data_IF_925284229459
#
_entry.id   IF_925284229459
#
_cell.length_a   1.000
_cell.length_b   1.000
_cell.length_c   1.000
_cell.angle_alpha   90.00
_cell.angle_beta   90.00
_cell.angle_gamma   90.00
#
_symmetry.space_group_name_H-M   'P 1'
#
loop_
_entity.id
_entity.type
_entity.pdbx_description
1 polymer ?
#
# COMPACT_ATOMS: atom_id res chain seq x y z
N UNK A 1 -12.34 -19.80 17.75
CA UNK A 1 -11.41 -19.30 16.30
C UNK A 1 -11.84 -20.22 15.53
N UNK A 2 -12.51 -19.91 13.96
CA UNK A 2 -12.76 -21.10 13.33
C UNK A 2 -11.78 -20.79 11.81
N UNK A 3 -11.60 -21.95 10.93
CA UNK A 3 -10.83 -21.76 10.24
C UNK A 3 -11.20 -22.36 8.83
N UNK A 4 -10.91 -22.24 7.78
CA UNK A 4 -11.25 -23.20 6.69
C UNK A 4 -10.54 -24.77 6.27
N UNK A 5 -10.94 -25.35 5.60
CA UNK A 5 -10.42 -27.14 4.92
C UNK A 5 -8.72 -26.45 4.58
N UNK A 6 -8.43 -25.12 4.26
CA UNK A 6 -7.18 -24.42 3.96
C UNK A 6 -5.91 -24.45 5.07
N UNK A 7 -6.54 -24.09 5.83
CA UNK A 7 -6.33 -23.23 7.40
C UNK A 7 -6.30 -21.80 7.45
N UNK A 8 -7.06 -21.41 6.70
CA UNK A 8 -7.49 -19.79 6.74
C UNK A 8 -8.71 -19.49 7.52
N UNK A 9 -8.52 -17.99 8.29
CA UNK A 9 -9.23 -17.76 9.29
C UNK A 9 -10.29 -17.54 8.60
N UNK A 10 -11.73 -18.02 8.98
CA UNK A 10 -12.67 -17.44 8.78
C UNK A 10 -13.68 -16.75 10.11
N UNK A 11 -13.33 -16.74 11.51
CA UNK A 11 -13.72 -16.42 12.06
C UNK A 11 -12.98 -16.43 13.68
N UNK A 12 -12.80 -15.17 14.21
CA UNK A 12 -12.46 -14.86 15.56
C UNK A 12 -13.46 -14.57 16.88
N UNK A 13 -13.81 -14.77 17.60
CA UNK A 13 -14.44 -14.67 18.79
C UNK A 13 -14.31 -14.90 20.33
N UNK A 14 -14.20 -14.63 20.74
CA UNK A 14 -14.36 -14.76 22.45
C UNK A 14 -15.62 -14.63 23.17
N UNK A 15 -16.09 -15.81 23.96
CA UNK A 15 -17.35 -15.88 24.66
C UNK A 15 -18.37 -16.00 23.81
N UNK A 16 -18.54 -16.01 22.87
CA UNK A 16 -19.88 -16.23 21.84
C UNK A 16 -19.64 -15.16 21.32
N UNK A 17 -19.50 -13.80 21.32
CA UNK A 17 -19.43 -12.60 20.24
C UNK A 17 -18.16 -12.78 19.15
N UNK A 18 -18.49 -12.63 17.86
CA UNK A 18 -17.47 -12.63 16.76
C UNK A 18 -16.97 -10.97 17.27
N UNK A 19 -15.98 -11.22 16.63
CA UNK A 19 -15.07 -9.86 16.65
C UNK A 19 -14.20 -9.60 15.51
N UNK A 20 -14.50 -10.79 14.29
CA UNK A 20 -13.64 -10.58 13.24
C UNK A 20 -14.47 -11.68 12.30
N UNK A 21 -15.21 -11.49 11.11
CA UNK A 21 -15.55 -12.62 9.88
C UNK A 21 -14.94 -12.51 8.74
N UNK A 22 -14.20 -13.11 8.23
CA UNK A 22 -13.63 -12.90 6.75
C UNK A 22 -14.39 -14.01 5.76
N UNK A 23 -14.57 -13.21 4.44
CA UNK A 23 -15.16 -14.00 3.63
C UNK A 23 -13.99 -14.18 2.43
N UNK A 24 -14.28 -14.97 1.59
CA UNK A 24 -12.83 -15.83 1.00
C UNK A 24 -13.26 -16.47 -0.10
N UNK A 25 -13.07 -15.83 -1.45
CA UNK A 25 -13.43 -16.19 -2.65
C UNK A 25 -13.62 -17.88 -2.97
N UNK A 26 -13.96 -18.55 -4.15
CA UNK A 26 -13.62 -19.62 -4.47
C UNK A 26 -12.07 -20.19 -4.50
N UNK A 27 -11.25 -19.31 -5.33
CA UNK A 27 -9.92 -19.53 -5.27
C UNK A 27 -9.41 -18.97 -3.83
N UNK A 28 -9.98 -18.49 -2.60
CA UNK A 28 -9.45 -18.31 -1.34
C UNK A 28 -9.00 -17.41 -1.03
N UNK A 29 -8.95 -16.32 -1.64
CA UNK A 29 -8.54 -14.75 -2.03
C UNK A 29 -10.14 -14.22 -0.82
N UNK A 30 -9.11 -13.15 0.42
CA UNK A 30 -10.02 -12.30 1.12
C UNK A 30 -10.82 -11.82 0.21
N UNK A 31 -12.18 -11.84 0.16
CA UNK A 31 -13.04 -10.42 -0.27
C UNK A 31 -13.60 -9.28 0.37
N UNK A 32 -13.60 -10.20 1.91
CA UNK A 32 -14.75 -9.35 2.93
C UNK A 32 -13.99 -10.00 4.39
N UNK A 33 -13.97 -8.56 4.84
CA UNK A 33 -13.46 -8.61 6.53
C UNK A 33 -14.42 -7.69 7.38
N UNK A 34 -15.29 -8.07 8.23
CA UNK A 34 -15.99 -8.20 9.33
C UNK A 34 -15.67 -7.95 10.51
N UNK A 35 -15.52 -6.60 10.92
CA UNK A 35 -15.71 -6.28 12.28
C UNK A 35 -16.26 -7.06 13.54
N UNK A 36 -16.17 -6.54 15.04
CA UNK A 36 -17.23 -7.07 16.18
C UNK A 36 -18.42 -5.88 15.76
N UNK A 37 -17.86 -4.98 15.49
CA UNK A 37 -19.10 -3.66 15.53
C UNK A 37 -19.60 -3.58 13.95
N UNK A 38 -19.51 -4.54 13.20
CA UNK A 38 -20.82 -4.79 11.60
C UNK A 38 -19.67 -3.73 10.45
N UNK A 39 -18.59 -3.48 10.99
CA UNK A 39 -17.74 -2.18 10.28
C UNK A 39 -17.24 -3.42 9.10
N UNK A 40 -17.34 -3.36 7.73
CA UNK A 40 -17.38 -4.15 6.74
C UNK A 40 -15.94 -2.96 5.74
N UNK A 41 -14.62 -3.92 5.36
CA UNK A 41 -14.08 -3.98 4.83
C UNK A 41 -13.84 -4.76 3.29
N UNK A 42 -14.01 -4.29 2.32
CA UNK A 42 -14.16 -4.98 1.13
C UNK A 42 -12.78 -5.02 0.00
N UNK A 43 -12.44 -6.02 -0.46
CA UNK A 43 -11.40 -5.87 -1.83
C UNK A 43 -11.68 -7.08 -3.11
N UNK A 44 -11.84 -5.70 -3.93
CA UNK A 44 -12.40 -6.36 -5.29
C UNK A 44 -10.85 -6.82 -6.33
N UNK A 45 -10.81 -7.67 -6.34
CA UNK A 45 -9.95 -8.24 -7.17
C UNK A 45 -9.64 -8.28 -8.85
N UNK A 46 -8.51 -7.95 -9.60
CA UNK A 46 -8.72 -8.51 -11.02
C UNK A 46 -8.15 -9.69 -11.83
N UNK A 47 -8.56 -9.82 -12.79
CA UNK A 47 -8.78 -10.95 -13.71
C UNK A 47 -7.44 -11.77 -13.15
N UNK A 48 -6.10 -10.88 -12.85
CA UNK A 48 -4.60 -11.59 -12.35
C UNK A 48 -4.39 -12.01 -11.08
N UNK A 49 -5.66 -11.48 -10.33
CA UNK A 49 -5.94 -11.90 -8.67
C UNK A 49 -4.71 -10.95 -8.00
N UNK A 50 -4.72 -9.53 -8.78
CA UNK A 50 -4.29 -8.37 -7.62
C UNK A 50 -5.65 -7.74 -7.61
N UNK A 51 -5.36 -6.84 -6.16
CA UNK A 51 -6.42 -5.85 -5.90
C UNK A 51 -6.37 -4.77 -6.87
N UNK A 52 -7.57 -4.89 -7.13
CA UNK A 52 -8.02 -3.57 -7.45
C UNK A 52 -8.62 -2.53 -7.09
N UNK A 53 -9.42 -2.69 -5.86
CA UNK A 53 -10.22 -1.87 -5.21
C UNK A 53 -10.18 -2.15 -3.82
N UNK A 54 -10.30 -0.96 -3.11
CA UNK A 54 -10.10 -1.42 -1.59
C UNK A 54 -11.42 -0.73 -1.01
N UNK A 55 -12.28 -1.19 -0.65
CA UNK A 55 -13.46 -0.49 -0.02
C UNK A 55 -13.59 -0.22 1.87
N UNK A 56 -13.52 0.68 2.28
CA UNK A 56 -13.46 0.84 3.81
C UNK A 56 -15.07 1.08 4.49
N UNK A 57 -15.34 0.46 6.10
CA UNK A 57 -16.23 0.62 6.47
C UNK A 57 -17.29 2.12 5.94
N UNK A 58 -16.51 3.33 6.02
CA UNK A 58 -17.22 4.05 5.91
C UNK A 58 -17.72 4.52 4.09
N UNK A 59 -17.93 3.80 3.70
CA UNK A 59 -18.42 3.79 2.22
C UNK A 59 -17.26 4.24 1.00
N UNK A 60 -16.10 4.98 1.60
CA UNK A 60 -14.57 5.28 0.85
C UNK A 60 -14.28 3.84 0.20
N UNK A 61 -13.44 4.52 -1.25
CA UNK A 61 -12.88 3.44 -1.87
C UNK A 61 -12.01 3.55 -2.30
N UNK A 62 -10.94 2.87 -2.42
CA UNK A 62 -9.23 3.38 -2.66
C UNK A 62 -8.77 2.56 -4.01
N UNK A 63 -8.67 2.94 -5.16
CA UNK A 63 -8.57 2.44 -6.67
C UNK A 63 -7.25 1.71 -6.93
N UNK A 64 -6.74 0.83 -7.62
CA UNK A 64 -5.05 0.44 -7.48
C UNK A 64 -5.49 0.35 -9.56
N UNK A 65 -4.56 0.56 -9.87
CA UNK A 65 -3.68 0.05 -11.74
C UNK A 65 -3.00 -0.08 -11.87
N UNK A 66 -3.11 -1.10 -12.36
CA UNK A 66 -1.24 -1.74 -12.86
C UNK A 66 -0.95 -1.63 -14.33
N UNK A 67 0.70 -2.08 -14.32
CA UNK A 67 1.11 -1.89 -15.58
C UNK A 67 1.12 -3.33 -16.26
N UNK A 68 1.27 -3.95 -17.27
CA UNK A 68 1.24 -4.83 -17.63
C UNK A 68 2.79 -6.18 -17.30
N UNK A 69 3.30 -5.52 -16.69
CA UNK A 69 4.41 -6.47 -15.35
C UNK A 69 3.80 -6.55 -14.26
N UNK A 70 2.18 -6.14 -13.86
CA UNK A 70 2.04 -6.26 -12.87
C UNK A 70 2.47 -5.43 -11.55
N UNK A 71 3.29 -4.38 -11.91
CA UNK A 71 3.24 -2.90 -11.07
C UNK A 71 2.55 -1.97 -10.89
N UNK A 72 2.16 -1.32 -9.43
CA UNK A 72 0.95 -0.35 -9.41
C UNK A 72 1.02 0.93 -10.67
N UNK A 73 0.49 1.08 -11.33
CA UNK A 73 0.50 2.67 -12.27
C UNK A 73 -0.15 3.73 -11.53
N UNK A 74 -1.21 3.41 -10.99
CA UNK A 74 -1.80 4.58 -10.44
C UNK A 74 -2.75 3.90 -8.88
N UNK A 75 -2.73 4.81 -8.10
CA UNK A 75 -3.08 4.57 -6.81
C UNK A 75 -4.83 5.91 -7.12
N UNK A 76 -5.90 5.96 -6.85
CA UNK A 76 -6.95 6.70 -6.70
C UNK A 76 -7.15 6.72 -5.50
N UNK A 77 -7.15 7.40 -4.54
CA UNK A 77 -7.58 7.91 -3.04
C UNK A 77 -9.46 7.70 -2.90
N UNK A 78 -10.28 7.97 -2.03
CA UNK A 78 -11.66 8.49 -2.04
C UNK A 78 -11.76 9.59 -2.74
N UNK A 79 -11.29 10.68 -2.36
CA UNK A 79 -11.26 11.89 -2.81
C UNK A 79 -10.73 12.24 -4.25
N UNK A 80 -11.11 11.11 -4.67
CA UNK A 80 -10.20 10.93 -6.71
C UNK A 80 -9.16 11.51 -6.61
N UNK A 81 -8.36 11.62 -5.71
CA UNK A 81 -6.83 11.99 -5.40
C UNK A 81 -6.15 11.29 -6.63
N UNK A 82 -5.55 11.48 -7.73
CA UNK A 82 -5.05 10.08 -8.33
C UNK A 82 -2.84 10.22 -8.47
N UNK A 83 -2.56 9.36 -7.94
CA UNK A 83 -1.17 9.33 -7.98
C UNK A 83 -0.88 8.81 -8.76
N UNK A 84 0.31 8.84 -9.81
CA UNK A 84 0.73 7.61 -10.95
C UNK A 84 2.19 7.56 -10.32
N UNK A 85 2.70 6.24 -10.67
CA UNK A 85 3.48 5.98 -10.40
C UNK A 85 4.62 5.00 -11.74
N UNK A 86 5.26 5.60 -12.01
CA UNK A 86 6.66 4.57 -13.00
C UNK A 86 7.62 4.17 -12.92
N UNK A 87 7.75 3.20 -13.53
CA UNK A 87 9.12 1.67 -13.23
C UNK A 87 10.14 1.66 -14.15
N UNK A 88 11.13 1.15 -14.04
CA UNK A 88 12.19 0.98 -15.04
C UNK A 88 11.85 -0.39 -15.44
N UNK A 89 12.83 -0.91 -16.11
CA UNK A 89 12.80 -2.36 -16.94
C UNK A 89 13.18 -3.26 -16.08
N UNK A 90 13.48 -2.97 -14.59
CA UNK A 90 14.40 -3.80 -13.57
C UNK A 90 12.97 -3.61 -12.25
N UNK A 91 11.74 -3.02 -12.39
CA UNK A 91 10.51 -2.87 -11.88
C UNK A 91 10.62 -2.28 -10.59
N UNK A 92 11.86 -0.95 -10.83
CA UNK A 92 12.16 -0.72 -9.64
C UNK A 92 11.69 1.15 -10.30
N UNK A 93 11.23 1.30 -9.18
CA UNK A 93 10.15 3.24 -8.94
C UNK A 93 10.86 4.07 -9.98
N UNK A 94 10.80 4.74 -10.72
CA UNK A 94 11.49 6.05 -11.19
C UNK A 94 10.70 7.43 -11.06
N UNK A 95 9.73 6.95 -11.26
CA UNK A 95 8.90 8.71 -10.98
C UNK A 95 7.49 8.18 -10.68
N UNK A 96 7.18 9.40 -9.68
CA UNK A 96 5.94 9.26 -8.95
C UNK A 96 5.37 10.88 -9.12
N UNK A 97 4.33 10.75 -9.52
CA UNK A 97 3.53 12.41 -10.23
C UNK A 97 1.96 12.44 -9.54
N UNK A 98 2.41 13.22 -8.64
CA UNK A 98 1.30 13.92 -7.52
C UNK A 98 -0.32 14.28 -8.66
N UNK A 99 -1.30 14.59 -7.80
CA UNK A 99 -2.57 15.07 -8.52
C UNK A 99 -1.52 16.74 -8.94
N UNK A 100 -1.05 17.57 -8.02
CA UNK A 100 -0.67 18.63 -8.71
C UNK A 100 -0.22 18.76 -10.19
N UNK A 101 0.29 17.40 -10.42
CA UNK A 101 1.59 17.03 -11.31
C UNK A 101 2.78 17.42 -10.92
N UNK A 102 2.59 17.17 -10.00
CA UNK A 102 3.96 16.95 -9.40
C UNK A 102 5.22 15.78 -9.19
N UNK A 103 6.30 16.11 -9.81
CA UNK A 103 6.89 14.87 -10.57
C UNK A 103 7.93 14.54 -9.30
N UNK A 104 8.12 13.31 -8.93
CA UNK A 104 9.34 12.99 -8.00
C UNK A 104 9.72 11.70 -8.71
N UNK A 105 11.22 12.31 -8.89
CA UNK A 105 11.88 11.17 -9.84
C UNK A 105 13.42 10.45 -8.81
N UNK A 106 13.19 9.20 -8.97
CA UNK A 106 14.05 8.34 -8.63
C UNK A 106 15.26 8.37 -9.05
N UNK A 107 16.58 7.99 -8.63
CA UNK A 107 17.66 7.01 -9.22
C UNK A 107 18.57 6.14 -8.52
N UNK A 108 18.63 5.04 -9.01
CA UNK A 108 19.15 3.93 -8.54
C UNK A 108 20.83 3.31 -8.98
N UNK A 109 21.68 3.20 -8.01
CA UNK A 109 23.20 2.60 -8.68
C UNK A 109 22.49 0.80 -9.11
N UNK A 110 24.09 0.54 -9.40
CA UNK A 110 24.13 -1.01 -10.25
C UNK A 110 23.58 -2.22 -9.67
N UNK A 111 23.77 -1.80 -8.05
CA UNK A 111 23.10 -2.75 -6.81
C UNK A 111 21.76 -2.37 -6.51
N UNK A 112 20.87 -1.63 -6.71
CA UNK A 112 19.60 -1.24 -6.88
C UNK A 112 19.30 -0.22 -5.66
N UNK A 113 20.26 0.13 -5.21
CA UNK A 113 20.50 1.21 -3.92
C UNK A 113 19.86 2.12 -4.79
N UNK A 114 18.51 3.00 -3.83
CA UNK A 114 18.43 4.30 -4.05
C UNK A 114 19.73 5.52 -3.63
N UNK A 115 19.74 6.10 -5.17
CA UNK A 115 21.21 7.21 -4.55
C UNK A 115 20.79 8.59 -4.74
N UNK A 116 19.38 8.79 -5.29
CA UNK A 116 19.00 10.03 -5.09
C UNK A 116 17.51 10.38 -5.68
N UNK A 117 16.68 11.17 -5.36
CA UNK A 117 15.42 11.41 -5.36
C UNK A 117 15.76 12.85 -5.45
N UNK A 118 15.06 13.44 -6.91
CA UNK A 118 14.88 14.84 -7.43
C UNK A 118 13.23 14.82 -7.00
N UNK A 119 13.20 16.50 -6.35
CA UNK A 119 11.50 16.47 -6.79
C UNK A 119 11.53 17.82 -7.70
N UNK A 120 10.38 18.02 -8.11
CA UNK A 120 10.12 19.26 -9.38
C UNK A 120 10.47 20.57 -9.53
N UNK A 121 10.91 21.08 -7.68
CA UNK A 121 11.46 22.04 -7.27
C UNK A 121 13.11 22.15 -7.62
N UNK A 122 13.82 20.82 -8.41
CA UNK A 122 14.94 20.50 -8.83
C UNK A 122 15.98 20.45 -7.10
N UNK A 123 15.29 20.18 -5.83
CA UNK A 123 15.81 19.93 -4.86
C UNK A 123 16.14 18.01 -4.55
N UNK A 124 17.49 17.76 -4.91
CA UNK A 124 17.91 16.60 -5.16
C UNK A 124 18.60 16.27 -3.90
N UNK A 125 17.96 14.65 -2.98
CA UNK A 125 18.81 14.11 -2.12
C UNK A 125 19.33 13.04 -2.30
N UNK A 126 20.68 13.66 -1.52
CA UNK A 126 21.38 12.26 -2.11
C UNK A 126 21.50 11.26 -0.78
N UNK A 127 21.23 10.22 -1.35
CA UNK A 127 21.05 9.02 0.46
C UNK A 127 22.56 8.63 0.07
N UNK A 128 23.03 8.67 1.22
CA UNK A 128 24.32 7.85 1.82
C UNK A 128 24.21 6.52 2.23
N UNK A 129 24.87 5.31 2.33
CA UNK A 129 24.89 4.04 2.73
C UNK A 129 24.12 4.10 4.20
N UNK A 130 24.56 5.14 4.74
CA UNK A 130 23.91 5.45 6.56
C UNK A 130 22.95 5.60 6.61
N UNK A 131 22.02 6.63 5.77
CA UNK A 131 21.24 7.22 5.35
C UNK A 131 19.79 5.73 4.93
N UNK A 132 20.71 4.65 3.76
CA UNK A 132 20.05 3.62 3.50
C UNK A 132 19.08 2.85 4.32
N UNK A 133 20.21 2.26 5.55
CA UNK A 133 19.80 1.62 6.40
C UNK A 133 18.70 1.60 7.47
N UNK A 134 18.06 3.22 7.63
CA UNK A 134 17.47 3.72 7.99
C UNK A 134 16.00 3.69 7.22
N UNK A 135 16.07 3.93 5.81
CA UNK A 135 15.46 3.60 4.67
C UNK A 135 14.84 2.44 4.79
N UNK A 136 15.38 1.26 4.82
CA UNK A 136 15.28 -0.51 4.29
C UNK A 136 14.24 -0.79 5.95
N UNK A 137 15.19 -0.42 6.89
CA UNK A 137 14.13 -0.59 8.22
C UNK A 137 12.86 0.51 8.05
N UNK A 138 12.44 1.80 7.68
CA UNK A 138 11.11 2.11 7.64
C UNK A 138 10.17 1.16 6.82
N UNK A 139 10.74 0.86 5.27
CA UNK A 139 10.18 0.41 4.33
C UNK A 139 9.49 -1.26 5.33
N UNK A 140 10.35 -1.62 5.72
CA UNK A 140 10.24 -3.19 6.41
C UNK A 140 9.23 -3.31 7.43
N UNK A 141 9.32 -1.82 8.33
CA UNK A 141 8.53 -1.58 9.76
C UNK A 141 7.06 -1.55 9.55
N UNK A 142 6.83 -0.42 8.03
CA UNK A 142 5.37 -0.68 7.30
C UNK A 142 4.69 -1.98 7.31
N UNK A 143 5.82 -2.50 6.40
CA UNK A 143 5.04 -4.09 5.63
C UNK A 143 4.71 -4.62 6.92
N UNK A 144 5.29 -4.49 8.00
CA UNK A 144 5.08 -5.32 9.40
C UNK A 144 3.88 -4.99 10.42
N UNK A 145 3.58 -3.54 9.94
CA UNK A 145 2.34 -3.28 10.19
C UNK A 145 0.76 -3.53 9.74
N UNK A 146 0.80 -3.53 8.38
CA UNK A 146 0.29 -4.72 7.56
C UNK A 146 -0.35 -6.08 8.16
N UNK A 147 0.21 -6.48 9.46
CA UNK A 147 0.12 -7.87 9.84
C UNK A 147 -0.56 -7.84 11.24
N UNK A 148 -0.52 -6.75 11.53
CA UNK A 148 -1.03 -6.59 13.38
C UNK A 148 -2.17 -5.43 12.90
N UNK A 149 -3.47 -5.86 12.65
CA UNK A 149 -4.26 -5.76 13.19
C UNK A 149 -5.14 -4.71 14.50
N UNK A 150 -4.24 -3.82 13.87
CA UNK A 150 -4.49 -1.88 14.43
C UNK A 150 -4.75 -0.97 13.53
N UNK A 151 -6.00 -0.37 13.82
CA UNK A 151 -6.18 1.42 13.52
C UNK A 151 -5.10 2.09 13.18
N UNK A 152 -4.42 2.45 12.08
CA UNK A 152 -3.78 3.39 11.94
C UNK A 152 -4.32 4.32 10.34
N UNK A 153 -4.76 5.52 11.08
CA UNK A 153 -4.79 6.61 10.57
C UNK A 153 -4.09 6.89 9.64
N UNK A 154 -4.57 7.31 8.13
CA UNK A 154 -3.49 7.09 6.77
C UNK A 154 -3.25 8.70 7.52
N UNK A 155 -1.98 8.62 7.94
CA UNK A 155 -1.06 10.07 7.53
C UNK A 155 -0.33 9.72 6.59
N UNK A 156 -1.09 10.85 5.46
CA UNK A 156 -0.30 11.34 4.27
C UNK A 156 1.00 11.45 4.37
N UNK A 157 1.83 10.53 4.48
CA UNK A 157 3.13 11.29 4.40
C UNK A 157 3.41 11.16 2.88
N UNK A 158 2.87 12.54 2.02
CA UNK A 158 3.22 13.25 0.48
C UNK A 158 4.68 13.03 1.27
N UNK A 159 5.62 12.49 0.46
CA UNK A 159 7.04 12.64 0.50
C UNK A 159 7.76 13.62 0.52
N UNK A 160 6.84 15.01 0.04
CA UNK A 160 6.82 16.35 0.56
C UNK A 160 6.95 17.09 2.31
N UNK A 161 6.30 15.80 2.92
CA UNK A 161 7.09 15.96 4.40
C UNK A 161 8.31 15.29 4.78
N UNK A 162 9.07 14.76 3.40
CA UNK A 162 10.61 14.79 4.39
C UNK A 162 11.92 15.62 3.60
N UNK A 163 10.89 16.58 3.02
CA UNK A 163 11.97 17.48 2.78
C UNK A 163 11.68 18.77 3.83
N UNK A 164 11.08 18.25 4.65
CA UNK A 164 11.20 19.75 5.83
C UNK A 164 11.91 18.84 7.19
N UNK A 165 11.87 18.27 7.35
CA UNK A 165 12.97 18.19 8.63
C UNK A 165 14.59 18.43 8.84
N UNK A 166 14.52 18.50 9.73
CA UNK A 166 15.58 19.59 10.13
C UNK A 166 17.07 18.08 10.14
#
# INVERSE_FOLDING_TARGET
MSYDKEGKLLTVGIEGDKLLENIYDKEGYLVKTIDALGRSRQIIYNENSQPKQFILPDGSSIKFTYDGRGNVSSITDPYNIIVKYKYDDLNRLVEMTDIEENKISYRYDERDHLISLTNQEGAVRHLTMKSCAKWQNFLRKKNTYANAGISTRFLTVSPAAMISLP
#
